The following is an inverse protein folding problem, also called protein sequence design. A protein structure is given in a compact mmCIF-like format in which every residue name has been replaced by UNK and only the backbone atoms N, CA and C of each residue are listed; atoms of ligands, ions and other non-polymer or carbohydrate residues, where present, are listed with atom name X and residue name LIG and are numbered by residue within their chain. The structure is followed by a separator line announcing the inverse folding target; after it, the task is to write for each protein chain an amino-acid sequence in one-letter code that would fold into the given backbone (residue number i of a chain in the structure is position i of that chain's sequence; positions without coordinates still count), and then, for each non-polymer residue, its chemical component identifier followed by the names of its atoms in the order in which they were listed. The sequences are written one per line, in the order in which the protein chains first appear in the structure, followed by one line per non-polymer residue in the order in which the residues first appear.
data_IF_612691133172
#
_entry.id   IF_612691133172
#
_cell.length_a   1.000
_cell.length_b   1.000
_cell.length_c   1.000
_cell.angle_alpha   90.00
_cell.angle_beta   90.00
_cell.angle_gamma   90.00
#
_symmetry.space_group_name_H-M   'P 1'
#
loop_
_entity.id
_entity.type
_entity.pdbx_description
1 polymer ?
#
# COMPACT_ATOMS: atom_id res chain seq x y z
N UNK A 1 48.72 -3.41 -12.32
CA UNK A 1 48.22 -3.32 -10.97
C UNK A 1 46.99 -4.16 -11.56
N UNK A 2 46.60 -4.45 -9.60
CA UNK A 2 45.70 -5.35 -9.67
C UNK A 2 44.31 -5.32 -10.24
N UNK A 3 43.29 -5.86 -10.86
CA UNK A 3 42.23 -5.35 -10.94
C UNK A 3 40.80 -4.72 -9.92
N UNK A 4 40.25 -4.46 -10.48
CA UNK A 4 39.26 -3.51 -8.87
C UNK A 4 37.91 -4.15 -9.06
N UNK A 5 37.29 -3.61 -8.33
CA UNK A 5 36.01 -4.12 -9.05
C UNK A 5 34.89 -2.79 -8.95
N UNK A 6 33.75 -2.69 -9.53
CA UNK A 6 32.63 -1.78 -9.33
C UNK A 6 31.77 -1.58 -8.06
N UNK A 7 31.36 -0.45 -7.53
CA UNK A 7 31.16 -0.30 -6.03
C UNK A 7 29.59 -1.38 -6.26
N UNK A 8 28.62 -1.20 -6.91
CA UNK A 8 27.04 -1.93 -7.24
C UNK A 8 26.86 -3.13 -7.20
N UNK A 9 27.42 -3.12 -8.92
CA UNK A 9 27.38 -4.50 -9.36
C UNK A 9 28.50 -5.55 -9.15
N UNK A 10 29.67 -5.00 -8.62
CA UNK A 10 30.71 -5.95 -8.34
C UNK A 10 31.14 -6.48 -9.32
N UNK A 11 31.42 -5.59 -10.81
CA UNK A 11 31.83 -6.13 -11.76
C UNK A 11 33.48 -6.02 -12.01
N UNK A 12 34.22 -7.11 -12.54
CA UNK A 12 35.89 -6.74 -12.37
C UNK A 12 36.30 -5.44 -13.43
N UNK A 13 36.64 -4.42 -12.56
CA UNK A 13 37.25 -3.15 -13.34
C UNK A 13 38.56 -3.59 -14.24
N UNK A 14 38.98 -4.56 -15.31
CA UNK A 14 40.66 -5.02 -15.73
C UNK A 14 41.62 -3.64 -15.97
N UNK A 15 42.69 -3.85 -15.38
CA UNK A 15 43.64 -2.94 -15.65
C UNK A 15 44.21 -3.38 -16.56
N UNK A 16 44.97 -2.31 -17.41
CA UNK A 16 45.22 -2.14 -18.19
C UNK A 16 46.80 -3.33 -18.71
N UNK A 17 47.08 -4.40 -19.24
CA UNK A 17 47.72 -4.87 -19.10
C UNK A 17 47.35 -6.32 -18.58
N UNK A 18 46.75 -6.66 -17.71
CA UNK A 18 45.78 -7.73 -17.15
C UNK A 18 45.31 -8.57 -17.99
N UNK A 19 44.68 -9.79 -17.11
CA UNK A 19 44.48 -10.78 -18.05
C UNK A 19 44.22 -11.06 -19.38
N UNK A 20 45.73 -11.31 -19.71
CA UNK A 20 46.68 -11.45 -21.45
C UNK A 20 45.93 -13.73 -21.17
N UNK A 21 45.54 -13.35 -22.74
CA UNK A 21 44.93 -14.96 -22.78
C UNK A 21 43.27 -14.61 -21.81
N UNK A 22 42.70 -14.22 -21.37
CA UNK A 22 41.94 -14.45 -20.70
C UNK A 22 40.72 -13.28 -20.49
N UNK A 23 41.36 -12.41 -20.91
CA UNK A 23 40.04 -10.69 -20.75
C UNK A 23 38.73 -11.45 -21.02
N UNK A 24 38.67 -12.06 -22.51
CA UNK A 24 37.29 -12.94 -23.41
C UNK A 24 36.89 -13.48 -22.32
N UNK A 25 37.38 -14.17 -21.53
CA UNK A 25 36.68 -15.08 -20.32
C UNK A 25 35.75 -13.77 -19.37
N UNK A 26 36.71 -12.82 -19.25
CA UNK A 26 36.41 -11.79 -17.93
C UNK A 26 35.54 -11.07 -18.54
N UNK A 27 35.45 -10.75 -19.39
CA UNK A 27 34.18 -9.62 -19.95
C UNK A 27 33.02 -10.18 -20.52
N UNK A 28 33.14 -12.00 -20.66
CA UNK A 28 31.51 -12.78 -20.43
C UNK A 28 31.22 -12.85 -19.38
N UNK A 29 32.17 -12.87 -18.22
CA UNK A 29 31.56 -13.03 -16.53
C UNK A 29 31.28 -11.90 -16.43
N UNK A 30 31.50 -10.88 -16.25
CA UNK A 30 31.14 -9.01 -16.61
C UNK A 30 29.55 -9.12 -16.93
N UNK A 31 29.26 -9.28 -18.44
CA UNK A 31 28.35 -9.74 -19.01
C UNK A 31 27.01 -10.35 -18.47
N UNK A 32 27.53 -11.47 -17.89
CA UNK A 32 26.25 -12.40 -17.61
C UNK A 32 26.18 -11.69 -15.86
N UNK A 33 26.69 -11.35 -15.55
CA UNK A 33 26.58 -10.50 -13.77
C UNK A 33 25.96 -9.03 -14.11
N UNK A 34 25.84 -8.94 -15.30
CA UNK A 34 25.30 -7.45 -15.69
C UNK A 34 23.94 -7.84 -16.10
N UNK A 35 23.52 -9.01 -16.85
CA UNK A 35 22.54 -9.48 -17.18
C UNK A 35 21.66 -9.98 -15.90
N UNK A 36 22.93 -10.71 -14.85
CA UNK A 36 21.65 -11.07 -13.53
C UNK A 36 21.49 -10.10 -12.88
N UNK A 37 22.01 -8.66 -13.12
CA UNK A 37 21.84 -7.49 -12.42
C UNK A 37 20.32 -6.98 -12.67
N UNK A 38 19.98 -7.40 -14.15
CA UNK A 38 18.77 -6.60 -14.95
C UNK A 38 17.59 -7.48 -14.90
N UNK A 39 17.94 -8.77 -15.27
CA UNK A 39 17.22 -9.92 -15.28
C UNK A 39 17.32 -11.11 -14.60
N UNK A 40 17.92 -11.60 -13.76
CA UNK A 40 18.16 -12.54 -12.60
C UNK A 40 16.95 -12.38 -11.67
N UNK A 41 16.54 -13.47 -11.96
CA UNK A 41 15.83 -13.86 -10.41
C UNK A 41 15.88 -14.75 -10.11
N UNK A 42 16.35 -14.68 -8.45
CA UNK A 42 16.90 -15.94 -6.96
C UNK A 42 15.14 -16.07 -6.44
N UNK A 43 15.30 -17.86 -5.81
CA UNK A 43 14.88 -17.62 -4.88
C UNK A 43 15.58 -18.02 -3.61
N UNK A 44 14.79 -17.56 -3.08
CA UNK A 44 15.41 -17.26 -1.14
C UNK A 44 14.54 -17.84 -0.11
N UNK A 45 15.16 -19.12 0.60
CA UNK A 45 14.94 -19.58 1.62
C UNK A 45 14.12 -18.76 2.77
N UNK A 46 13.56 -18.46 2.97
CA UNK A 46 13.42 -17.80 4.24
C UNK A 46 13.11 -18.62 5.96
N UNK A 47 13.87 -19.25 6.41
CA UNK A 47 13.90 -20.38 7.48
C UNK A 47 13.95 -19.86 8.57
N UNK A 48 14.98 -18.99 8.25
CA UNK A 48 15.77 -18.24 9.68
C UNK A 48 15.68 -17.16 10.04
N UNK A 49 15.40 -16.47 11.72
CA UNK A 49 15.58 -14.84 11.67
C UNK A 49 16.47 -14.02 10.84
N UNK A 50 17.76 -14.34 10.55
CA UNK A 50 17.63 -13.52 9.45
C UNK A 50 18.45 -14.04 8.19
N UNK A 51 18.60 -13.63 7.42
CA UNK A 51 19.02 -14.60 5.85
C UNK A 51 20.06 -13.17 5.23
N UNK A 52 21.17 -13.08 5.10
CA UNK A 52 21.93 -12.34 5.01
C UNK A 52 22.43 -12.71 3.25
N UNK A 53 21.76 -11.87 2.00
CA UNK A 53 22.16 -12.47 0.95
C UNK A 53 23.84 -11.72 0.47
N UNK A 54 24.38 -12.24 -0.22
CA UNK A 54 25.52 -12.26 -0.84
C UNK A 54 25.59 -11.46 -1.97
N UNK A 55 26.55 -10.23 -2.17
CA UNK A 55 27.17 -9.35 -3.52
C UNK A 55 28.61 -9.39 -3.43
N UNK A 56 29.12 -10.79 -4.30
CA UNK A 56 30.92 -10.81 -4.00
C UNK A 56 31.31 -10.46 -5.51
N UNK A 57 32.61 -9.85 -5.67
CA UNK A 57 33.46 -9.53 -6.24
C UNK A 57 33.28 -10.31 -7.55
N UNK A 58 33.11 -10.24 -8.62
CA UNK A 58 33.40 -10.80 -10.03
C UNK A 58 32.55 -12.37 -9.80
N UNK A 59 31.42 -12.79 -8.78
CA UNK A 59 31.25 -13.70 -8.95
C UNK A 59 29.60 -13.89 -8.74
N UNK A 60 28.82 -14.49 -9.50
CA UNK A 60 26.97 -14.80 -9.51
C UNK A 60 27.19 -14.84 -7.84
N UNK A 61 26.04 -14.29 -7.32
CA UNK A 61 25.43 -13.63 -5.77
C UNK A 61 23.79 -13.54 -6.13
N UNK A 62 23.15 -13.91 -4.69
CA UNK A 62 22.34 -13.63 -4.44
C UNK A 62 21.56 -12.16 -4.40
N UNK A 63 22.13 -11.53 -4.06
CA UNK A 63 21.89 -9.77 -3.85
C UNK A 63 22.02 -9.05 -5.14
N UNK A 64 22.65 -9.84 -6.46
CA UNK A 64 22.54 -9.24 -7.74
C UNK A 64 21.67 -9.35 -8.36
N UNK A 65 20.29 -10.28 -7.93
CA UNK A 65 19.41 -10.15 -8.89
C UNK A 65 18.37 -9.34 -8.46
N UNK A 66 18.02 -9.21 -9.77
CA UNK A 66 16.73 -7.72 -9.97
C UNK A 66 15.62 -8.23 -8.96
N UNK A 67 15.20 -9.35 -9.63
CA UNK A 67 13.93 -9.81 -8.59
C UNK A 67 14.43 -10.77 -7.52
N UNK A 68 14.13 -10.97 -6.51
CA UNK A 68 13.96 -11.95 -5.68
C UNK A 68 12.67 -12.53 -4.71
N UNK A 69 12.57 -13.51 -4.80
CA UNK A 69 11.49 -14.28 -4.66
C UNK A 69 11.91 -15.18 -2.96
N UNK A 70 11.05 -15.15 -2.00
CA UNK A 70 11.04 -14.85 -0.63
C UNK A 70 9.97 -16.20 -0.71
N UNK A 71 10.32 -17.44 0.18
CA UNK A 71 9.66 -18.36 0.49
C UNK A 71 9.88 -19.10 1.78
N UNK A 72 9.26 -19.74 2.23
CA UNK A 72 9.11 -20.34 3.31
C UNK A 72 7.93 -19.84 4.58
N UNK A 73 8.39 -20.71 5.44
CA UNK A 73 7.49 -20.00 6.81
C UNK A 73 7.92 -19.65 8.03
N UNK A 74 7.48 -18.35 8.10
CA UNK A 74 8.23 -17.65 9.68
C UNK A 74 7.41 -18.25 10.47
N UNK A 75 8.75 -18.74 11.44
CA UNK A 75 9.07 -18.65 12.74
C UNK A 75 9.12 -17.49 13.46
N UNK A 76 9.33 -16.73 13.19
CA UNK A 76 10.06 -15.63 14.09
C UNK A 76 10.06 -14.34 12.93
N UNK A 77 10.25 -12.69 13.86
CA UNK A 77 10.01 -11.74 13.01
C UNK A 77 11.60 -11.93 12.13
N UNK A 78 11.69 -11.93 10.96
CA UNK A 78 13.19 -12.21 10.13
C UNK A 78 12.88 -11.09 9.33
N UNK A 79 14.91 -10.81 9.23
CA UNK A 79 15.37 -10.17 8.30
C UNK A 79 16.07 -10.44 7.41
N UNK A 80 15.49 -10.10 6.15
CA UNK A 80 16.51 -10.65 4.72
C UNK A 80 17.23 -9.31 4.44
N UNK A 81 18.85 -9.59 4.29
CA UNK A 81 19.72 -7.86 4.50
C UNK A 81 20.63 -8.30 2.97
N UNK A 82 20.97 -7.11 2.32
CA UNK A 82 21.83 -6.87 1.27
C UNK A 82 22.69 -6.56 1.92
N UNK A 83 24.37 -6.27 1.30
CA UNK A 83 25.23 -5.26 1.68
C UNK A 83 25.17 -4.05 1.79
N UNK A 84 25.97 -3.58 2.68
CA UNK A 84 25.57 -1.88 2.49
C UNK A 84 26.43 -1.73 1.32
N UNK A 85 25.99 -0.37 1.25
CA UNK A 85 27.07 0.83 -0.19
C UNK A 85 26.93 0.05 -1.36
N UNK A 86 25.28 -0.71 -1.99
CA UNK A 86 25.10 -0.88 -2.72
C UNK A 86 23.80 -0.35 -3.61
N UNK A 87 24.30 0.54 -4.67
CA UNK A 87 23.02 1.16 -4.98
C UNK A 87 22.21 0.83 -5.97
N UNK A 88 20.88 0.06 -6.10
CA UNK A 88 20.24 -0.88 -7.10
C UNK A 88 18.70 -0.97 -6.70
N UNK A 89 18.12 -1.14 -7.96
CA UNK A 89 16.40 -1.44 -7.53
C UNK A 89 16.17 -2.65 -7.62
N UNK A 90 15.57 -3.24 -6.34
CA UNK A 90 15.12 -4.67 -6.52
C UNK A 90 13.64 -4.79 -6.28
N UNK A 91 13.00 -6.12 -6.99
CA UNK A 91 11.71 -6.32 -7.66
C UNK A 91 11.49 -7.68 -6.36
N UNK A 92 10.72 -7.70 -5.07
CA UNK A 92 10.53 -8.29 -4.43
C UNK A 92 9.48 -8.99 -4.04
N UNK A 93 9.36 -10.16 -4.56
CA UNK A 93 8.06 -11.21 -4.65
C UNK A 93 7.96 -11.81 -3.05
N UNK A 94 7.04 -11.67 -2.30
CA UNK A 94 6.83 -12.54 -0.90
C UNK A 94 5.69 -13.30 -1.28
N UNK A 95 6.28 -14.58 -1.10
CA UNK A 95 5.42 -15.96 -1.20
C UNK A 95 5.60 -16.76 0.13
N UNK A 96 5.76 -15.71 1.20
CA UNK A 96 6.09 -16.07 2.47
C UNK A 96 4.91 -16.26 3.47
N UNK A 97 4.94 -17.33 4.39
CA UNK A 97 3.80 -17.39 5.37
C UNK A 97 3.96 -16.80 6.62
N UNK A 98 3.72 -15.60 7.38
CA UNK A 98 3.77 -15.08 7.96
C UNK A 98 3.59 -15.03 9.09
N UNK A 99 2.23 -15.81 9.44
CA UNK A 99 1.15 -16.10 10.40
C UNK A 99 1.21 -14.79 11.53
N UNK A 100 1.66 -14.51 12.43
CA UNK A 100 2.05 -13.61 13.60
C UNK A 100 3.24 -12.80 13.33
N UNK A 101 4.50 -13.20 12.43
CA UNK A 101 5.76 -13.10 12.50
C UNK A 101 5.79 -11.68 11.24
N UNK A 102 7.00 -10.87 11.32
CA UNK A 102 6.98 -10.27 10.35
C UNK A 102 8.38 -10.15 9.56
N UNK A 103 8.17 -9.91 8.15
CA UNK A 103 9.28 -9.93 7.70
C UNK A 103 9.84 -8.32 7.06
N UNK A 104 11.07 -8.40 7.19
CA UNK A 104 11.80 -7.44 7.21
C UNK A 104 12.66 -7.14 5.91
N UNK A 105 12.48 -6.51 5.02
CA UNK A 105 13.80 -6.16 3.93
C UNK A 105 14.79 -4.91 3.90
N UNK A 106 16.44 -5.38 4.52
CA UNK A 106 17.14 -4.11 4.55
C UNK A 106 18.16 -3.93 4.08
N UNK A 107 18.94 -3.32 4.04
CA UNK A 107 20.64 -3.01 4.36
C UNK A 107 21.23 -3.70 5.72
N UNK A 108 22.45 -3.98 5.78
CA UNK A 108 22.94 -5.22 6.80
C UNK A 108 23.15 -4.59 7.74
N UNK A 109 23.46 -2.76 8.02
CA UNK A 109 23.58 -1.76 8.86
C UNK A 109 22.16 -1.22 8.91
N UNK A 110 21.21 -0.65 8.04
CA UNK A 110 20.50 0.63 7.70
C UNK A 110 19.10 0.06 7.68
N UNK A 111 18.56 0.73 7.36
CA UNK A 111 16.78 0.40 7.56
C UNK A 111 15.95 0.16 6.46
N UNK A 112 14.58 -0.56 6.82
CA UNK A 112 14.22 -0.97 5.37
C UNK A 112 12.84 -1.19 5.77
N UNK A 113 11.94 -1.98 4.70
CA UNK A 113 10.45 -2.01 5.23
C UNK A 113 10.09 -3.12 5.37
N UNK A 114 8.93 -3.45 5.80
CA UNK A 114 8.33 -5.04 5.95
C UNK A 114 7.54 -5.53 4.47
N UNK A 115 7.71 -6.51 4.44
CA UNK A 115 6.81 -6.80 3.25
C UNK A 115 5.92 -7.55 3.85
N UNK A 116 4.85 -7.64 2.83
CA UNK A 116 3.56 -8.35 2.84
C UNK A 116 3.57 -9.39 2.59
N UNK A 117 2.92 -10.38 3.21
CA UNK A 117 2.38 -11.97 2.30
C UNK A 117 1.62 -12.33 0.93
N UNK A 118 2.23 -12.76 0.15
CA UNK A 118 1.40 -12.65 -1.17
C UNK A 118 1.59 -11.66 -1.73
N UNK A 119 2.60 -10.50 -1.69
CA UNK A 119 2.69 -9.27 -2.57
C UNK A 119 3.83 -9.06 -2.82
N UNK A 120 4.00 -8.05 -4.38
CA UNK A 120 5.26 -7.63 -4.75
C UNK A 120 5.48 -6.33 -4.37
N UNK A 121 6.77 -6.43 -4.11
CA UNK A 121 7.42 -4.68 -3.79
C UNK A 121 8.48 -4.46 -4.52
N UNK A 122 8.36 -2.98 -5.32
CA UNK A 122 9.42 -2.44 -5.42
C UNK A 122 10.20 -1.09 -4.37
N UNK A 123 11.53 -1.68 -4.66
CA UNK A 123 12.28 -1.06 -4.14
C UNK A 123 13.77 -0.90 -4.48
N UNK A 124 14.10 0.02 -4.38
CA UNK A 124 16.11 0.79 -4.07
C UNK A 124 16.53 0.68 -2.91
N UNK A 125 17.87 0.17 -3.10
CA UNK A 125 18.86 0.83 -2.02
C UNK A 125 19.86 2.31 -2.49
N UNK A 126 19.85 2.83 -1.35
CA UNK A 126 20.33 4.14 -1.11
C UNK A 126 22.09 3.68 -0.64
N UNK A 127 22.26 2.59 -0.78
CA UNK A 127 23.50 2.08 -0.33
C UNK A 127 23.91 1.91 1.68
N UNK A 128 23.17 3.04 2.01
CA UNK A 128 22.70 2.88 3.47
C UNK A 128 21.22 2.22 3.74
N UNK A 129 20.56 2.63 3.22
CA UNK A 129 19.13 1.92 3.86
C UNK A 129 18.52 1.44 2.91
N UNK A 130 17.15 0.84 2.82
CA UNK A 130 15.87 0.25 1.68
C UNK A 130 15.17 0.88 1.61
N UNK A 131 14.70 1.32 0.53
CA UNK A 131 13.50 2.51 0.35
C UNK A 131 12.01 1.80 -0.28
N UNK A 132 11.08 1.43 0.26
CA UNK A 132 10.10 1.16 -0.57
C UNK A 132 9.48 1.92 -1.47
N UNK A 133 9.49 1.96 -2.84
CA UNK A 133 8.38 2.38 -3.94
C UNK A 133 7.35 2.10 -3.74
N UNK A 134 6.31 2.61 -2.94
CA UNK A 134 4.89 2.61 -2.72
C UNK A 134 4.30 3.87 -2.93
N UNK A 135 2.88 3.16 -3.48
CA UNK A 135 2.11 4.79 -4.34
C UNK A 135 2.01 5.15 -3.69
N UNK A 136 1.72 5.36 -2.07
CA UNK A 136 2.09 6.97 -1.41
C UNK A 136 3.43 8.21 -1.71
N UNK A 137 4.40 7.18 -2.01
CA UNK A 137 5.69 7.42 -2.42
C UNK A 137 6.12 8.21 -3.33
N UNK A 138 5.41 7.60 -4.49
CA UNK A 138 5.31 8.27 -5.78
C UNK A 138 4.05 9.31 -5.87
N UNK A 139 3.52 10.07 -4.66
CA UNK A 139 2.62 10.86 -5.14
C UNK A 139 1.76 10.67 -5.84
N UNK A 140 1.31 9.34 -5.88
CA UNK A 140 0.09 8.38 -6.78
C UNK A 140 -1.61 9.31 -5.82
N UNK A 141 -1.94 9.90 -7.11
CA UNK A 141 -3.46 9.59 -6.51
C UNK A 141 -4.62 9.12 -6.99
N UNK A 142 -4.99 8.22 -6.49
CA UNK A 142 -6.78 7.83 -6.47
C UNK A 142 -7.07 8.58 -7.16
N UNK A 143 -7.94 8.44 -8.43
CA UNK A 143 -8.53 9.22 -9.15
C UNK A 143 -9.97 8.38 -9.71
N UNK A 144 -11.29 8.66 -9.66
CA UNK A 144 -12.27 7.75 -10.19
C UNK A 144 -12.26 6.80 -10.64
N UNK A 145 -11.13 6.93 -12.11
CA UNK A 145 -11.38 5.99 -12.77
C UNK A 145 -10.12 4.62 -12.44
N UNK A 146 -9.19 5.22 -11.52
CA UNK A 146 -8.85 4.04 -10.81
C UNK A 146 -9.70 3.34 -10.03
N UNK A 147 -10.90 3.29 -9.40
CA UNK A 147 -11.71 2.64 -8.67
C UNK A 147 -12.39 2.51 -9.78
N UNK A 148 -12.68 0.78 -10.07
CA UNK A 148 -13.73 0.33 -10.24
C UNK A 148 -15.39 0.15 -9.80
N UNK A 149 -16.30 0.39 -10.57
CA UNK A 149 -17.21 -0.04 -10.14
C UNK A 149 -17.82 -0.77 -9.16
N UNK A 150 -18.57 -0.70 -8.24
CA UNK A 150 -18.75 -1.73 -6.60
C UNK A 150 -17.42 -2.03 -5.62
N UNK A 151 -16.04 -1.42 -6.33
CA UNK A 151 -15.12 -2.09 -6.01
C UNK A 151 -15.16 -1.33 -4.01
N UNK A 152 -15.64 -0.32 -3.63
CA UNK A 152 -15.91 0.02 -2.41
C UNK A 152 -16.88 -0.87 -2.04
N UNK A 153 -16.96 -1.27 -1.11
CA UNK A 153 -18.00 -2.16 -0.20
C UNK A 153 -18.04 -1.67 0.97
N UNK A 154 -19.16 -1.96 1.61
CA UNK A 154 -19.49 -1.65 3.22
C UNK A 154 -18.64 -2.18 3.77
N UNK A 155 -18.01 -3.77 3.34
CA UNK A 155 -16.93 -3.90 4.28
C UNK A 155 -15.31 -3.68 3.89
N UNK A 156 -15.22 -2.43 3.30
CA UNK A 156 -13.86 -1.78 3.22
C UNK A 156 -14.19 -0.12 3.59
N UNK A 157 -15.21 0.02 4.74
CA UNK A 157 -15.43 1.17 5.24
C UNK A 157 -15.90 0.98 6.43
N UNK A 158 -15.15 1.11 7.51
CA UNK A 158 -15.34 0.51 8.88
C UNK A 158 -16.26 1.54 9.12
N UNK A 159 -16.90 1.28 10.08
CA UNK A 159 -18.04 2.46 11.08
C UNK A 159 -17.40 3.24 11.73
N UNK A 160 -18.15 4.00 11.01
CA UNK A 160 -18.00 5.70 11.72
C UNK A 160 -16.96 6.45 10.76
N UNK A 161 -16.73 6.00 9.41
CA UNK A 161 -15.22 6.52 8.79
C UNK A 161 -15.60 7.44 8.08
N UNK A 162 -17.34 7.57 7.49
CA UNK A 162 -17.38 8.88 7.01
C UNK A 162 -18.46 9.64 7.79
N UNK A 163 -17.91 10.35 8.34
CA UNK A 163 -18.34 11.41 9.14
C UNK A 163 -18.97 12.63 8.47
N UNK A 164 -19.61 13.74 9.22
CA UNK A 164 -19.87 14.92 8.65
C UNK A 164 -18.87 15.86 7.65
N UNK A 165 -18.39 15.74 8.17
CA UNK A 165 -17.18 16.47 7.33
C UNK A 165 -16.50 15.91 6.44
N UNK A 166 -16.90 14.63 5.71
CA UNK A 166 -16.56 14.08 4.72
C UNK A 166 -17.44 14.27 3.81
N UNK A 167 -18.88 14.58 4.26
CA UNK A 167 -20.03 14.80 3.15
C UNK A 167 -19.93 16.05 2.84
N UNK A 168 -20.09 17.13 1.81
CA UNK A 168 -20.10 18.70 1.78
C UNK A 168 -21.24 18.60 2.12
N UNK A 169 -22.14 20.04 1.85
CA UNK A 169 -23.44 20.62 2.27
C UNK A 169 -24.03 19.76 0.34
N UNK A 170 -24.82 19.53 0.41
CA UNK A 170 -25.99 19.35 -0.76
C UNK A 170 -25.23 17.96 -1.53
N UNK A 171 -24.76 17.35 -1.34
CA UNK A 171 -23.79 16.03 -2.10
C UNK A 171 -24.35 15.06 -1.67
N UNK A 172 -25.83 14.98 -0.78
CA UNK A 172 -26.75 13.76 -0.83
C UNK A 172 -27.93 14.36 -1.73
N UNK A 173 -28.03 13.88 -2.46
CA UNK A 173 -29.37 14.34 -3.59
C UNK A 173 -30.64 13.27 -3.50
N UNK A 174 -31.60 14.14 -3.61
CA UNK A 174 -33.07 12.99 -3.87
C UNK A 174 -32.42 11.39 -4.52
N UNK A 175 -31.65 11.57 -5.83
CA UNK A 175 -31.24 10.78 -6.14
C UNK A 175 -30.52 9.68 -5.43
N UNK A 176 -30.34 9.68 -4.87
CA UNK A 176 -28.75 9.01 -3.60
C UNK A 176 -29.49 8.38 -2.53
N UNK A 177 -30.77 8.86 -2.11
CA UNK A 177 -31.63 8.23 -1.12
C UNK A 177 -32.83 7.00 -1.85
N UNK A 178 -32.49 6.27 -1.97
CA UNK A 178 -33.91 5.29 -2.57
C UNK A 178 -34.98 5.31 -1.48
N UNK A 179 -36.02 5.19 -2.38
CA UNK A 179 -37.47 4.81 -1.84
C UNK A 179 -37.30 4.28 -0.53
N UNK A 180 -38.44 4.60 0.30
CA UNK A 180 -38.05 3.92 1.90
C UNK A 180 -36.39 3.56 2.54
N UNK A 181 -35.47 4.01 1.79
CA UNK A 181 -34.63 4.31 2.59
C UNK A 181 -34.60 4.76 3.82
N UNK A 182 -35.37 5.64 4.04
CA UNK A 182 -35.57 6.33 5.60
C UNK A 182 -36.29 5.65 6.08
N UNK A 183 -36.58 5.00 7.17
CA UNK A 183 -37.33 4.59 8.15
C UNK A 183 -37.30 5.06 8.95
N UNK A 184 -38.69 4.33 10.09
CA UNK A 184 -38.92 5.30 11.65
C UNK A 184 -37.68 4.83 11.87
N UNK A 185 -36.99 3.66 12.05
CA UNK A 185 -35.75 3.33 13.18
C UNK A 185 -34.13 4.30 12.74
N UNK A 186 -34.64 4.92 11.65
CA UNK A 186 -33.40 5.81 11.13
C UNK A 186 -33.70 7.50 11.45
N UNK A 187 -34.75 7.62 12.09
CA UNK A 187 -35.29 9.06 12.50
C UNK A 187 -35.32 9.02 14.16
N UNK A 188 -34.16 9.28 15.29
CA UNK A 188 -34.62 9.60 16.51
C UNK A 188 -35.82 10.60 16.91
N UNK A 189 -36.40 9.75 17.99
CA UNK A 189 -37.60 10.89 18.66
C UNK A 189 -36.90 12.31 18.70
N UNK A 190 -38.26 13.19 18.32
CA UNK A 190 -37.73 14.71 18.10
C UNK A 190 -36.80 14.89 16.96
N UNK A 191 -36.44 14.12 16.01
CA UNK A 191 -35.32 14.77 15.47
C UNK A 191 -36.48 15.88 13.91
N UNK A 192 -37.64 15.62 14.28
CA UNK A 192 -38.52 16.24 13.11
C UNK A 192 -39.26 17.15 13.96
N UNK A 193 -39.01 18.45 14.02
CA UNK A 193 -39.65 18.99 14.89
C UNK A 193 -40.75 20.29 14.15
N UNK A 194 -41.64 20.94 14.75
CA UNK A 194 -42.87 21.45 13.74
C UNK A 194 -42.38 22.60 13.23
N UNK A 195 -40.93 23.11 13.15
CA UNK A 195 -40.05 23.78 11.86
C UNK A 195 -39.79 23.26 10.97
N UNK A 196 -39.41 21.95 11.07
CA UNK A 196 -39.09 21.27 9.93
C UNK A 196 -40.07 20.99 8.89
N UNK A 197 -41.32 20.98 9.17
CA UNK A 197 -42.63 20.31 8.92
C UNK A 197 -43.21 21.73 7.59
N UNK A 198 -43.29 21.70 6.42
CA UNK A 198 -43.92 22.41 5.62
C UNK A 198 -45.27 22.88 6.07
N UNK A 199 -45.99 21.97 6.55
CA UNK A 199 -47.17 22.36 7.29
C UNK A 199 -47.26 22.03 8.87
N UNK A 200 -47.61 23.15 9.70
CA UNK A 200 -47.58 22.70 11.19
C UNK A 200 -48.85 22.58 11.62
N UNK A 201 -48.86 21.64 12.02
CA UNK A 201 -50.11 20.87 13.11
C UNK A 201 -49.94 21.56 13.99
N UNK A 202 -51.41 22.19 14.38
CA UNK A 202 -51.75 22.76 15.69
C UNK A 202 -52.66 21.73 16.49
N UNK A 203 -52.44 21.67 17.36
CA UNK A 203 -53.84 20.54 18.45
C UNK A 203 -53.89 21.87 19.32
N UNK A 204 -55.29 22.02 19.37
CA UNK A 204 -55.54 23.07 20.24
C UNK A 204 -56.88 22.31 21.53
N UNK A 205 -57.30 22.80 21.97
CA UNK A 205 -58.23 22.67 23.11
C UNK A 205 -59.34 24.00 22.72
N UNK A 206 -58.90 24.88 22.23
CA UNK A 206 -60.04 26.32 21.82
C UNK A 206 -61.00 25.65 20.57
N UNK A 207 -62.27 25.83 20.71
CA UNK A 207 -63.20 25.33 19.55
C UNK A 207 -62.99 26.39 18.18
N UNK A 208 -63.03 27.64 18.78
CA UNK A 208 -62.32 28.39 17.76
C UNK A 208 -60.56 28.49 17.01
N UNK A 209 -60.68 27.83 15.97
CA UNK A 209 -59.06 27.91 16.09
C UNK A 209 -58.64 29.56 15.31
N UNK A 210 -57.63 29.93 15.64
CA UNK A 210 -57.19 31.55 15.74
C UNK A 210 -55.79 31.23 14.90
N UNK A 211 -55.11 31.94 14.29
CA UNK A 211 -53.39 32.66 13.88
C UNK A 211 -53.15 31.41 13.22
N UNK A 212 -53.88 30.60 12.27
CA UNK A 212 -53.39 29.99 11.10
C UNK A 212 -53.16 30.61 9.75
N UNK A 213 -52.08 29.98 9.24
CA UNK A 213 -51.89 30.29 7.57
C UNK A 213 -52.95 29.35 6.44
N UNK A 214 -53.18 29.66 5.53
CA UNK A 214 -53.69 28.89 4.67
C UNK A 214 -53.26 27.81 4.26
N UNK A 215 -54.02 26.13 4.53
CA UNK A 215 -53.18 25.21 4.28
C UNK A 215 -52.80 24.32 5.76
N UNK A 216 -53.11 25.20 7.05
CA UNK A 216 -52.55 24.25 8.57
C UNK A 216 -54.23 23.67 8.76
N UNK A 217 -53.91 22.41 9.69
CA UNK A 217 -54.50 21.40 9.47
C UNK A 217 -54.83 21.70 11.14
N UNK A 218 -56.58 22.02 11.49
CA UNK A 218 -57.00 22.43 12.94
C UNK A 218 -57.86 20.75 13.39
N UNK A 219 -56.96 19.86 14.67
CA UNK A 219 -57.60 19.17 14.91
C UNK A 219 -58.44 19.74 16.78
N UNK A 220 -59.38 20.02 16.70
CA UNK A 220 -60.38 20.60 18.18
C UNK A 220 -60.80 19.24 18.49
N UNK A 221 -61.08 19.12 19.93
CA UNK A 221 -61.35 17.93 20.19
C UNK A 221 -62.32 18.91 21.73
N UNK A 222 -63.67 17.99 21.96
CA UNK A 222 -64.13 18.58 23.09
C UNK A 222 -63.88 17.77 24.28
#
# INVERSE_FOLDING_TARGET
MASTFSTDLKLELMATGENAGIWGTKTNTNLQLAEQAIAGYESISVTTATVALAMSDGQISQARNMVLGFGGSLTDNTNVTVPNSIEKIYIIQDNTTHGSSTLTFKTASGTGFQTDANKIHLAFSDGTNMNEIALDTLGGVINTASISDNAITTAKISDNQIVTAKISDNQITTVKVSDLAITTAKISNNAITSDKLLRKFTITTNITPAGGADGDLWFVYS
#
